data_IF_388948579110
#
_entry.id   IF_388948579110
#
_cell.length_a   1.000
_cell.length_b   1.000
_cell.length_c   1.000
_cell.angle_alpha   90.00
_cell.angle_beta   90.00
_cell.angle_gamma   90.00
#
_symmetry.space_group_name_H-M   'P 1'
#
loop_
_entity.id
_entity.type
_entity.pdbx_description
1 polymer ?
#
# COMPACT_ATOMS: atom_id res chain seq x y z
N UNK A 1 4.50 -11.44 12.70
CA UNK A 1 5.03 -10.39 12.21
C UNK A 1 5.15 -11.14 10.77
N UNK A 2 4.81 -11.02 9.64
CA UNK A 2 5.00 -11.21 8.06
C UNK A 2 5.18 -10.23 7.21
N UNK A 3 5.97 -10.90 6.10
CA UNK A 3 6.51 -9.64 4.79
C UNK A 3 5.03 -8.97 4.35
N UNK A 4 5.05 -7.86 4.11
CA UNK A 4 3.74 -7.31 3.57
C UNK A 4 3.37 -7.76 2.04
N UNK A 5 4.20 -8.36 1.40
CA UNK A 5 4.59 -8.67 -0.50
C UNK A 5 4.00 -10.15 0.17
N UNK A 6 4.36 -10.72 0.70
CA UNK A 6 4.09 -12.25 1.46
C UNK A 6 2.57 -12.52 1.73
N UNK A 7 2.13 -11.85 2.80
CA UNK A 7 0.93 -11.94 3.10
C UNK A 7 -0.13 -11.07 2.41
N UNK A 8 0.00 -9.72 0.93
CA UNK A 8 -1.02 -9.58 -0.14
C UNK A 8 -0.82 -10.22 -1.09
N UNK A 9 -0.36 -11.43 -1.37
CA UNK A 9 0.03 -12.45 -2.14
C UNK A 9 -0.86 -13.59 -1.99
N UNK A 10 -0.47 -13.44 -0.36
CA UNK A 10 -1.34 -14.79 0.34
C UNK A 10 -2.90 -14.44 0.22
N UNK A 11 -3.31 -13.42 0.79
CA UNK A 11 -4.91 -13.08 0.54
C UNK A 11 -5.32 -13.22 -0.47
N UNK A 12 -4.63 -12.21 -1.52
CA UNK A 12 -5.25 -11.93 -3.20
C UNK A 12 -5.33 -14.09 -3.55
N UNK A 13 -4.49 -14.91 -3.41
CA UNK A 13 -4.20 -16.29 -3.47
C UNK A 13 -5.61 -16.77 -2.91
N UNK A 14 -6.26 -16.51 -1.77
CA UNK A 14 -7.19 -16.85 -1.10
C UNK A 14 -8.24 -16.01 -1.77
N UNK A 15 -8.52 -15.60 -2.84
CA UNK A 15 -9.40 -15.09 -3.33
C UNK A 15 -10.34 -13.57 -2.46
N UNK A 16 -9.23 -12.66 -1.86
CA UNK A 16 -9.55 -11.42 -1.27
C UNK A 16 -10.00 -10.72 -2.96
N UNK A 17 -11.04 -10.04 -3.16
CA UNK A 17 -11.24 -8.59 -4.31
C UNK A 17 -10.50 -7.87 -4.32
N UNK A 18 -9.92 -7.21 -3.27
CA UNK A 18 -9.50 -5.57 -2.76
C UNK A 18 -8.08 -5.88 -1.23
N UNK A 19 -7.77 -5.24 -1.14
CA UNK A 19 -6.80 -5.11 -0.25
C UNK A 19 -6.74 -4.05 0.25
N UNK A 20 -6.62 -3.37 1.30
CA UNK A 20 -6.15 -2.10 2.30
C UNK A 20 -5.15 -2.01 2.87
N UNK A 21 -4.39 -1.44 3.26
CA UNK A 21 -3.13 -1.23 3.43
C UNK A 21 -2.61 -0.23 4.45
N UNK A 22 -2.17 -0.30 5.53
CA UNK A 22 -2.64 0.71 6.27
C UNK A 22 -1.01 0.95 7.12
N UNK A 23 -0.47 2.05 6.76
CA UNK A 23 0.91 2.44 7.52
C UNK A 23 0.39 3.21 8.98
N UNK A 24 0.16 2.58 9.69
CA UNK A 24 -0.09 3.27 10.83
C UNK A 24 1.05 3.85 12.00
N UNK A 25 2.35 4.01 11.61
CA UNK A 25 3.46 4.44 11.86
C UNK A 25 3.69 5.60 11.63
N UNK A 26 3.53 5.45 9.94
CA UNK A 26 3.89 6.91 9.08
C UNK A 26 2.65 8.30 10.20
N UNK A 27 1.95 8.51 10.40
CA UNK A 27 1.44 9.63 11.45
C UNK A 27 1.93 10.02 12.88
N UNK A 28 2.39 8.89 13.62
CA UNK A 28 2.98 9.79 14.60
C UNK A 28 4.40 9.92 14.51
N UNK A 29 5.26 9.01 13.40
CA UNK A 29 6.24 10.07 12.81
C UNK A 29 6.71 11.16 11.97
N UNK A 30 5.43 11.47 11.61
CA UNK A 30 5.45 12.65 10.84
C UNK A 30 5.70 12.55 9.29
N UNK A 31 6.13 11.17 9.40
CA UNK A 31 6.70 11.18 7.15
C UNK A 31 4.85 10.42 7.00
N UNK A 32 5.37 10.45 5.41
CA UNK A 32 4.35 9.50 4.59
C UNK A 32 4.94 8.04 4.28
N UNK A 33 3.71 7.54 3.73
CA UNK A 33 3.78 6.09 3.15
C UNK A 33 5.13 5.86 2.33
N UNK A 34 5.54 4.96 2.32
CA UNK A 34 7.25 4.42 1.34
C UNK A 34 6.57 3.88 0.06
N UNK A 35 6.70 5.18 -0.98
CA UNK A 35 6.45 4.87 -2.15
C UNK A 35 7.05 3.40 -3.05
N UNK A 36 8.29 2.85 -2.10
CA UNK A 36 9.07 1.92 -2.51
C UNK A 36 8.55 0.24 -2.80
N UNK A 37 7.50 0.51 -0.95
CA UNK A 37 6.61 -1.02 -0.95
C UNK A 37 5.80 -1.07 -1.70
N UNK A 38 5.26 0.23 -1.79
CA UNK A 38 3.53 0.34 -2.78
C UNK A 38 4.20 -0.23 -4.52
N UNK A 39 4.96 0.39 -4.72
CA UNK A 39 5.12 -0.12 -6.10
C UNK A 39 5.38 -2.21 -6.38
N UNK A 40 6.38 -2.11 -5.12
CA UNK A 40 6.43 -3.59 -4.83
C UNK A 40 5.47 -4.44 -4.95
N UNK A 41 4.01 -4.04 -4.27
CA UNK A 41 3.09 -4.59 -4.53
C UNK A 41 2.27 -4.68 -5.29
N UNK A 42 2.18 -3.48 -6.14
CA UNK A 42 1.54 -3.39 -7.33
C UNK A 42 2.07 -4.22 -8.05
N UNK A 43 3.18 -4.60 -8.26
CA UNK A 43 4.25 -5.81 -8.99
C UNK A 43 3.23 -7.08 -8.99
N UNK A 44 3.28 -7.24 -7.32
CA UNK A 44 2.63 -8.77 -7.45
C UNK A 44 1.62 -9.03 -7.03
N UNK A 45 0.23 -8.29 -7.26
CA UNK A 45 -1.04 -8.95 -6.89
C UNK A 45 -1.81 -7.96 -8.09
N UNK A 46 -2.97 -8.86 -8.63
CA UNK A 46 -3.75 -8.02 -10.12
C UNK A 46 -5.07 -7.66 -9.01
N UNK A 47 -5.18 -7.46 -7.85
CA UNK A 47 -6.14 -6.98 -7.64
C UNK A 47 -6.26 -5.44 -6.90
N UNK A 48 -7.46 -4.74 -7.09
CA UNK A 48 -7.31 -3.54 -6.73
C UNK A 48 -6.55 -3.75 -5.03
N UNK A 49 -5.92 -2.54 -4.57
CA UNK A 49 -5.54 -1.95 -3.41
C UNK A 49 -5.34 -0.43 -3.13
N UNK A 50 -5.95 -0.20 -1.58
CA UNK A 50 -5.93 0.91 -1.40
C UNK A 50 -4.83 1.61 -0.31
N UNK A 51 -4.22 2.31 -0.02
CA UNK A 51 -3.14 2.79 0.54
C UNK A 51 -3.68 3.89 1.73
N UNK A 52 -3.28 3.43 2.80
CA UNK A 52 -3.29 5.05 4.02
C UNK A 52 -2.38 4.95 5.09
N UNK A 53 -2.04 6.12 5.20
CA UNK A 53 -0.71 6.38 6.47
C UNK A 53 0.28 7.84 5.92
N UNK A 54 0.17 9.01 6.74
CA UNK A 54 0.69 10.20 6.72
C UNK A 54 0.58 10.52 5.10
N UNK A 55 -0.51 10.83 4.59
CA UNK A 55 -0.78 11.24 3.29
C UNK A 55 -1.32 12.42 3.79
N UNK A 56 -1.00 13.25 3.80
CA UNK A 56 -1.56 15.13 3.90
C UNK A 56 -1.59 16.21 2.66
N UNK A 57 -1.08 15.74 1.81
CA UNK A 57 -1.09 16.52 0.82
C UNK A 57 -1.55 16.01 -0.86
N UNK A 58 -1.84 16.76 -1.96
CA UNK A 58 -2.37 16.45 -3.07
C UNK A 58 -0.87 15.48 -3.93
N UNK A 59 0.26 16.11 -3.38
CA UNK A 59 1.63 15.71 -3.96
C UNK A 59 1.55 14.43 -3.40
N UNK A 60 1.83 14.34 -2.73
CA UNK A 60 2.09 12.80 -1.97
C UNK A 60 0.81 12.03 -2.73
N UNK A 61 -0.46 12.17 -2.26
CA UNK A 61 -1.68 11.28 -2.94
C UNK A 61 -1.40 10.87 -4.32
N UNK A 62 -0.76 12.00 -5.08
CA UNK A 62 -0.23 11.79 -6.45
C UNK A 62 1.01 10.94 -6.42
N UNK A 63 1.62 10.45 -5.91
CA UNK A 63 3.00 9.61 -5.60
C UNK A 63 2.26 8.40 -5.41
N UNK A 64 1.76 8.26 -4.30
CA UNK A 64 0.67 6.92 -3.93
C UNK A 64 -0.01 6.65 -5.66
N UNK A 65 -0.60 7.27 -6.16
CA UNK A 65 -1.86 6.48 -7.31
C UNK A 65 -0.53 6.49 -8.29
N UNK A 66 0.56 7.10 -8.47
CA UNK A 66 1.47 6.53 -9.45
C UNK A 66 2.54 5.54 -9.46
N UNK A 67 2.67 5.40 -7.98
CA UNK A 67 3.18 4.03 -7.23
C UNK A 67 2.34 2.60 -7.56
N UNK A 68 0.73 2.27 -8.38
CA UNK A 68 -0.25 1.79 -8.37
C UNK A 68 -1.04 1.42 -7.27
N UNK A 69 -0.89 1.87 -6.29
CA UNK A 69 -2.47 2.21 -5.99
C UNK A 69 -3.89 2.91 -6.30
N UNK A 70 -4.98 2.37 -5.50
CA UNK A 70 -6.17 3.00 -6.30
C UNK A 70 -6.87 3.78 -5.63
#
# INVERSE_FOLDING_TARGET
>A
MGDIAELAQRYRDQGADELVFYDIGASPEARSVDVAWIERIARLIDIPFCVAGGIDSVETARRVLFAGAD
#
